data_IF_260808902121
#
_entry.id   IF_260808902121
#
_cell.length_a   1.000
_cell.length_b   1.000
_cell.length_c   1.000
_cell.angle_alpha   90.00
_cell.angle_beta   90.00
_cell.angle_gamma   90.00
#
_symmetry.space_group_name_H-M   'P 1'
#
loop_
_entity.id
_entity.type
_entity.pdbx_description
1 polymer ?
#
# COMPACT_ATOMS: atom_id res chain seq x y z
N UNK A 1 -3.59 71.77 -18.71
CA UNK A 1 -3.36 71.34 -20.05
C UNK A 1 -2.07 70.30 -19.93
N UNK A 2 -2.18 68.91 -19.61
CA UNK A 2 -1.26 67.93 -19.64
C UNK A 2 -2.02 67.03 -18.75
N UNK A 3 -2.52 65.80 -19.39
CA UNK A 3 -2.76 64.75 -19.40
C UNK A 3 -1.49 63.65 -20.08
N UNK A 4 -0.55 63.52 -19.72
CA UNK A 4 0.33 62.68 -20.22
C UNK A 4 -0.59 61.26 -20.02
N UNK A 5 -0.94 60.96 -20.88
CA UNK A 5 -0.84 59.50 -21.44
C UNK A 5 -0.71 58.50 -20.81
N UNK A 6 -1.09 57.95 -19.70
CA UNK A 6 -0.90 56.24 -19.41
C UNK A 6 -0.77 55.39 -20.36
N UNK A 7 0.15 55.27 -21.42
CA UNK A 7 -0.20 54.01 -22.45
C UNK A 7 0.35 52.67 -21.40
N UNK A 8 -0.80 52.57 -20.53
CA UNK A 8 -0.84 50.85 -20.57
C UNK A 8 0.09 49.84 -21.86
N UNK A 9 1.02 49.56 -21.40
CA UNK A 9 1.86 48.48 -22.17
C UNK A 9 0.78 47.80 -21.99
N UNK A 10 0.09 46.94 -23.01
CA UNK A 10 -0.74 45.61 -23.12
C UNK A 10 0.59 44.50 -22.95
N UNK A 11 0.79 43.88 -21.83
CA UNK A 11 2.02 42.82 -21.88
C UNK A 11 1.45 41.87 -22.56
N UNK A 12 1.91 41.40 -23.86
CA UNK A 12 0.86 40.33 -24.65
C UNK A 12 1.10 38.82 -23.60
N UNK A 13 -0.24 38.70 -22.57
CA UNK A 13 -0.41 37.39 -21.26
C UNK A 13 -0.21 36.53 -22.38
N UNK A 14 1.06 35.50 -22.62
CA UNK A 14 0.72 34.43 -22.63
C UNK A 14 -0.46 33.78 -22.31
N UNK A 15 -1.41 32.77 -23.01
CA UNK A 15 -2.43 32.23 -23.04
C UNK A 15 -2.25 30.90 -21.73
N UNK A 16 -3.18 31.33 -21.21
CA UNK A 16 -3.72 30.32 -19.41
C UNK A 16 -3.67 28.31 -19.97
N UNK A 17 -3.65 28.20 -21.19
CA UNK A 17 -3.55 26.91 -21.78
C UNK A 17 -1.78 26.58 -21.84
N UNK A 18 -1.33 27.53 -22.51
CA UNK A 18 0.04 27.51 -23.14
C UNK A 18 0.95 27.53 -21.37
N UNK A 19 0.73 28.48 -20.09
CA UNK A 19 1.09 28.28 -19.29
C UNK A 19 0.94 27.05 -18.82
N UNK A 20 -0.42 26.57 -18.79
CA UNK A 20 -0.35 24.97 -18.54
C UNK A 20 0.41 23.98 -18.62
N UNK A 21 0.56 23.68 -20.03
CA UNK A 21 1.22 22.56 -20.99
C UNK A 21 2.34 22.95 -20.45
N UNK A 22 3.21 24.51 -20.01
CA UNK A 22 4.63 24.54 -19.95
C UNK A 22 4.71 24.11 -18.08
N UNK A 23 4.01 24.39 -17.48
CA UNK A 23 3.80 24.05 -16.06
C UNK A 23 4.02 22.24 -15.66
N UNK A 24 3.18 22.12 -16.39
CA UNK A 24 2.89 20.29 -16.34
C UNK A 24 3.99 19.37 -17.01
N UNK A 25 5.19 20.25 -17.52
CA UNK A 25 6.33 19.50 -18.12
C UNK A 25 7.19 19.45 -16.94
N UNK A 26 7.01 20.42 -15.96
CA UNK A 26 7.85 20.56 -14.64
C UNK A 26 8.01 19.30 -13.84
N UNK A 27 9.39 19.32 -12.96
CA UNK A 27 9.84 18.03 -12.42
C UNK A 27 9.13 18.73 -10.78
N UNK A 28 8.35 18.00 -9.93
CA UNK A 28 7.81 18.49 -8.81
C UNK A 28 8.11 19.31 -8.31
N UNK A 29 9.41 19.61 -7.71
CA UNK A 29 10.32 20.32 -7.08
C UNK A 29 10.27 21.54 -7.73
N UNK A 30 10.09 21.81 -9.00
CA UNK A 30 9.92 23.12 -9.73
C UNK A 30 8.61 23.73 -9.82
N UNK A 31 7.57 22.95 -9.73
CA UNK A 31 6.01 22.69 -10.12
C UNK A 31 5.65 23.80 -8.36
N UNK A 32 6.41 22.87 -6.98
CA UNK A 32 6.52 23.34 -6.16
C UNK A 32 6.53 24.85 -5.72
N UNK A 33 8.09 25.14 -6.43
CA UNK A 33 8.54 26.61 -6.28
C UNK A 33 7.85 27.52 -6.47
N UNK A 34 7.24 27.12 -7.84
CA UNK A 34 5.88 28.14 -8.83
C UNK A 34 5.14 28.73 -8.24
N UNK A 35 4.37 28.12 -7.53
CA UNK A 35 3.32 28.11 -6.29
C UNK A 35 3.48 29.57 -6.10
N UNK A 36 4.90 30.01 -5.53
CA UNK A 36 5.34 31.25 -5.02
C UNK A 36 5.19 32.41 -5.59
N UNK A 37 5.38 32.24 -7.47
CA UNK A 37 5.60 32.84 -8.40
C UNK A 37 4.39 34.18 -8.20
N UNK A 38 3.04 33.44 -8.53
CA UNK A 38 1.79 34.16 -8.74
C UNK A 38 0.63 33.57 -8.00
N UNK A 39 -0.49 34.32 -7.79
CA UNK A 39 -1.58 33.43 -6.96
C UNK A 39 -2.16 32.70 -8.39
N UNK A 40 -2.08 33.37 -9.49
CA UNK A 40 -2.72 32.49 -10.60
C UNK A 40 -2.08 31.42 -10.84
N UNK A 41 -0.63 31.04 -10.92
CA UNK A 41 0.43 29.50 -10.75
C UNK A 41 -0.42 28.79 -9.91
N UNK A 42 -0.14 29.04 -8.79
CA UNK A 42 -0.49 28.47 -7.50
C UNK A 42 -2.29 27.90 -7.45
N UNK A 43 -2.85 28.68 -7.91
CA UNK A 43 -4.09 28.20 -7.73
C UNK A 43 -4.23 27.15 -9.29
N UNK A 44 -3.82 27.19 -10.41
CA UNK A 44 -3.26 26.21 -11.61
C UNK A 44 -3.10 24.98 -11.14
N UNK A 45 -1.52 25.28 -10.15
CA UNK A 45 -1.00 23.97 -10.14
C UNK A 45 -1.76 22.99 -8.75
N UNK A 46 -2.37 23.52 -8.44
CA UNK A 46 -3.63 22.87 -6.96
C UNK A 46 -5.35 22.66 -7.51
N UNK A 47 -5.11 22.54 -8.71
CA UNK A 47 -6.49 22.22 -9.52
C UNK A 47 -6.21 20.44 -9.55
N UNK A 48 -7.01 19.90 -9.47
CA UNK A 48 -7.51 18.54 -9.26
C UNK A 48 -6.87 17.62 -11.19
N UNK A 49 -7.47 18.79 -11.86
CA UNK A 49 -7.08 18.25 -13.35
C UNK A 49 -5.53 17.98 -13.31
N UNK A 50 -4.51 19.17 -12.69
CA UNK A 50 -3.13 19.77 -13.17
C UNK A 50 -2.80 18.19 -12.32
N UNK A 51 -2.85 18.29 -11.04
CA UNK A 51 -2.23 17.38 -10.05
C UNK A 51 -2.28 15.82 -10.78
N UNK A 52 -3.88 15.27 -11.29
CA UNK A 52 -3.78 14.18 -11.98
C UNK A 52 -3.06 14.24 -13.70
N UNK A 53 -2.59 15.18 -14.62
CA UNK A 53 -1.92 15.33 -15.73
C UNK A 53 -0.56 15.22 -14.90
N UNK A 54 0.05 15.85 -14.00
CA UNK A 54 1.28 15.52 -13.12
C UNK A 54 1.49 14.63 -12.87
N UNK A 55 0.72 14.00 -12.17
CA UNK A 55 0.94 12.49 -11.25
C UNK A 55 0.91 11.19 -12.93
N UNK A 56 0.14 11.26 -13.62
CA UNK A 56 0.60 10.79 -15.08
C UNK A 56 1.79 10.40 -15.42
N UNK A 57 2.42 11.35 -15.45
CA UNK A 57 3.86 11.86 -15.82
C UNK A 57 5.24 11.21 -14.63
N UNK A 58 4.25 10.99 -13.63
CA UNK A 58 5.54 10.69 -13.00
C UNK A 58 6.20 9.42 -12.82
N UNK A 59 7.24 9.61 -12.50
CA UNK A 59 8.34 8.15 -12.48
C UNK A 59 8.01 7.48 -11.18
N UNK A 60 7.75 6.20 -11.36
CA UNK A 60 7.76 5.06 -10.32
C UNK A 60 9.15 5.21 -9.34
N UNK A 61 9.41 5.40 -8.22
CA UNK A 61 10.10 5.12 -7.38
C UNK A 61 9.94 3.79 -6.19
N UNK A 62 10.61 3.72 -5.67
CA UNK A 62 10.53 3.01 -4.60
C UNK A 62 10.65 3.43 -3.26
N UNK A 63 9.66 3.08 -2.76
CA UNK A 63 9.46 3.55 -0.94
C UNK A 63 9.86 2.51 -0.36
N UNK A 64 10.45 2.57 0.74
CA UNK A 64 10.79 1.27 1.71
C UNK A 64 11.08 2.10 3.32
N UNK A 65 10.91 1.17 4.06
CA UNK A 65 11.17 1.82 5.50
C UNK A 65 12.52 0.77 6.30
N UNK A 66 13.74 2.09 6.55
CA UNK A 66 15.08 1.47 6.49
C UNK A 66 15.15 1.36 8.62
N UNK A 67 15.69 -0.06 9.13
CA UNK A 67 15.61 -0.08 10.33
C UNK A 67 14.20 0.70 11.59
N UNK A 68 12.77 0.27 11.25
CA UNK A 68 11.94 1.14 12.10
C UNK A 68 11.91 0.97 13.92
N UNK A 69 13.04 0.33 14.37
CA UNK A 69 13.22 0.28 15.56
C UNK A 69 14.41 1.32 16.32
N UNK A 70 15.34 2.00 15.18
CA UNK A 70 16.29 2.85 15.82
C UNK A 70 16.06 4.14 15.41
N UNK A 71 15.44 4.52 13.77
CA UNK A 71 15.54 5.56 13.59
C UNK A 71 14.25 5.57 12.16
N UNK A 72 12.77 5.79 12.22
CA UNK A 72 12.17 5.89 10.97
C UNK A 72 12.51 6.69 9.82
N UNK A 73 13.15 6.04 8.98
CA UNK A 73 13.33 7.29 7.81
C UNK A 73 12.73 6.35 6.22
N UNK A 74 12.40 6.94 5.15
CA UNK A 74 11.96 6.49 4.37
C UNK A 74 12.78 6.50 3.23
N UNK A 75 13.21 5.37 2.58
CA UNK A 75 14.26 5.14 1.47
C UNK A 75 13.04 5.90 0.26
N UNK A 76 13.42 6.69 -0.72
CA UNK A 76 13.17 6.93 -1.75
C UNK A 76 14.22 6.68 -3.00
N UNK A 77 13.92 5.26 -3.79
CA UNK A 77 15.10 5.28 -4.77
C UNK A 77 14.39 5.30 -6.19
N UNK A 78 15.19 5.65 -7.20
CA UNK A 78 14.52 5.27 -8.14
C UNK A 78 14.48 3.85 -8.65
N UNK A 79 13.57 3.47 -10.01
CA UNK A 79 13.68 1.88 -10.41
C UNK A 79 15.17 1.71 -10.81
N UNK A 80 16.62 2.08 -10.92
CA UNK A 80 17.58 2.08 -11.16
C UNK A 80 18.55 1.48 -10.14
N UNK A 81 17.99 1.76 -8.93
CA UNK A 81 18.75 1.54 -7.93
C UNK A 81 19.78 2.76 -7.52
N UNK A 82 20.00 3.33 -8.30
CA UNK A 82 21.62 3.94 -8.33
C UNK A 82 21.62 5.31 -7.83
N UNK A 83 20.38 5.98 -7.19
CA UNK A 83 20.55 7.00 -6.34
C UNK A 83 19.03 6.63 -5.22
N UNK A 84 19.55 6.83 -4.26
CA UNK A 84 18.44 6.77 -2.88
C UNK A 84 18.52 8.43 -2.27
N UNK A 85 17.19 8.44 -1.37
CA UNK A 85 17.20 9.45 -0.61
C UNK A 85 16.69 9.26 0.46
N UNK A 86 17.33 9.80 1.64
CA UNK A 86 16.54 9.48 2.82
C UNK A 86 15.19 11.18 3.54
N UNK A 87 13.95 10.18 3.62
CA UNK A 87 13.20 11.30 3.86
C UNK A 87 12.60 11.32 5.23
N UNK A 88 13.69 11.79 6.18
CA UNK A 88 13.15 11.80 7.58
C UNK A 88 11.70 12.72 7.69
N UNK A 89 10.97 11.57 8.63
CA UNK A 89 9.72 11.70 8.96
C UNK A 89 9.58 11.83 10.25
N UNK A 90 9.92 13.65 10.63
CA UNK A 90 10.04 13.65 12.35
C UNK A 90 9.46 13.69 13.33
N UNK A 91 8.55 12.19 13.85
CA UNK A 91 7.62 12.19 15.01
C UNK A 91 8.46 11.37 15.93
N UNK A 92 7.73 11.34 17.25
CA UNK A 92 9.01 10.92 18.14
C UNK A 92 8.49 9.38 18.12
N UNK A 93 7.31 8.80 18.04
CA UNK A 93 7.12 7.39 17.58
C UNK A 93 7.49 6.85 16.58
N UNK A 94 7.87 6.03 16.77
CA UNK A 94 8.01 4.66 15.69
C UNK A 94 6.78 4.23 15.00
N UNK A 95 6.91 4.73 13.39
CA UNK A 95 6.43 4.33 12.62
C UNK A 95 6.32 3.25 11.24
N UNK A 96 5.28 2.72 10.83
CA UNK A 96 5.64 1.83 9.51
C UNK A 96 4.36 2.02 8.86
N UNK A 97 4.86 1.53 7.37
CA UNK A 97 4.15 2.05 6.20
C UNK A 97 3.01 0.95 6.31
N UNK A 98 1.79 1.32 5.77
CA UNK A 98 0.67 0.82 6.31
C UNK A 98 0.92 0.54 4.03
N UNK A 99 0.74 1.47 3.62
CA UNK A 99 0.62 1.92 1.99
C UNK A 99 1.04 2.67 1.28
N UNK A 100 0.84 2.57 -0.09
CA UNK A 100 1.35 4.26 -0.29
C UNK A 100 0.17 4.24 -1.89
N UNK A 101 -0.18 5.02 -2.35
CA UNK A 101 -1.26 5.44 -3.36
C UNK A 101 -1.25 6.45 -4.18
N UNK A 102 -0.94 6.47 -5.30
CA UNK A 102 -0.81 8.21 -5.77
C UNK A 102 0.12 9.61 -5.33
N UNK A 103 1.09 8.95 -4.64
CA UNK A 103 1.88 10.04 -3.75
C UNK A 103 1.66 9.96 -2.57
N UNK A 104 0.41 9.90 -2.02
CA UNK A 104 0.08 9.52 -0.32
C UNK A 104 0.62 8.30 -0.40
N UNK A 105 0.92 8.29 1.61
CA UNK A 105 1.34 7.20 2.29
C UNK A 105 0.62 7.43 3.29
N UNK A 106 0.58 6.12 3.73
CA UNK A 106 -0.29 5.53 4.76
C UNK A 106 0.40 5.21 6.34
N UNK A 107 0.51 5.84 7.21
CA UNK A 107 1.63 5.75 8.56
C UNK A 107 0.38 4.73 9.26
N UNK A 108 1.15 4.04 10.49
CA UNK A 108 0.19 4.00 11.51
C UNK A 108 1.78 3.37 12.60
N UNK A 109 1.28 4.28 13.61
CA UNK A 109 2.13 3.74 14.86
C UNK A 109 2.42 2.72 15.41
N UNK A 110 3.75 2.29 15.76
CA UNK A 110 3.99 0.72 16.26
C UNK A 110 3.61 0.64 17.45
N UNK A 111 4.18 1.48 18.03
CA UNK A 111 3.89 0.85 19.85
C UNK A 111 2.05 1.82 20.23
N UNK A 112 0.80 2.08 19.71
CA UNK A 112 -0.31 2.12 20.21
C UNK A 112 -0.19 2.24 21.67
N UNK A 113 0.36 1.37 22.32
CA UNK A 113 0.12 0.56 23.57
C UNK A 113 0.90 1.79 24.77
N UNK A 114 1.87 2.41 23.88
CA UNK A 114 2.76 3.12 24.89
C UNK A 114 2.83 4.73 24.94
N UNK A 115 1.86 4.90 23.67
CA UNK A 115 1.65 6.34 23.41
C UNK A 115 0.68 6.53 23.17
N UNK A 116 -0.38 5.93 23.71
CA UNK A 116 -2.00 6.20 23.60
C UNK A 116 -2.37 6.61 22.15
N UNK A 117 -1.58 6.27 20.99
CA UNK A 117 -1.68 6.85 19.90
C UNK A 117 -2.31 6.05 18.91
N UNK A 118 -3.32 5.44 18.87
CA UNK A 118 -3.61 5.22 17.85
C UNK A 118 -4.16 5.37 16.30
N UNK A 119 -2.71 6.85 16.31
CA UNK A 119 -2.89 7.51 15.39
C UNK A 119 -2.38 6.69 13.92
N UNK A 120 -3.63 7.00 12.86
CA UNK A 120 -2.69 6.83 11.53
C UNK A 120 -2.56 8.46 11.17
N UNK A 121 -1.43 8.53 9.62
CA UNK A 121 -1.20 9.69 9.49
C UNK A 121 -1.20 9.19 7.70
N UNK A 122 -1.96 10.55 7.36
CA UNK A 122 -1.93 10.43 5.37
C UNK A 122 -0.50 11.39 5.97
N UNK A 123 0.29 11.09 4.33
CA UNK A 123 1.41 11.89 4.21
C UNK A 123 1.70 12.02 2.90
N UNK A 124 2.22 13.25 2.27
CA UNK A 124 2.53 13.48 0.82
C UNK A 124 4.30 13.59 1.09
N UNK A 125 5.36 13.25 1.51
CA UNK A 125 6.38 13.18 0.95
C UNK A 125 6.83 14.35 0.36
N UNK A 126 6.08 14.47 -1.14
CA UNK A 126 6.84 15.70 -2.02
C UNK A 126 6.60 17.24 -1.95
N UNK A 127 5.48 16.83 -0.97
CA UNK A 127 4.61 18.45 -0.97
C UNK A 127 5.14 18.93 0.78
N UNK A 128 6.14 17.52 1.41
CA UNK A 128 5.54 17.89 3.26
C UNK A 128 5.07 18.09 4.11
N UNK A 129 3.43 17.32 3.60
CA UNK A 129 2.51 18.03 4.40
C UNK A 129 1.97 16.45 5.01
N UNK A 130 1.81 16.96 5.98
CA UNK A 130 0.91 15.58 6.86
C UNK A 130 -0.45 15.50 7.33
N UNK A 131 -1.38 14.69 7.41
CA UNK A 131 -2.91 14.78 8.04
C UNK A 131 -2.69 13.83 9.34
N UNK A 132 -2.93 14.16 10.28
CA UNK A 132 -3.00 13.28 11.38
C UNK A 132 -4.72 12.53 11.25
N UNK A 133 -4.70 11.38 11.00
CA UNK A 133 -6.20 11.07 10.95
C UNK A 133 -7.19 11.53 12.38
N UNK A 134 -8.31 11.95 11.98
CA UNK A 134 -8.93 11.85 13.96
C UNK A 134 -9.34 10.04 14.69
N UNK A 135 -9.64 9.99 15.20
CA UNK A 135 -10.26 8.83 15.64
C UNK A 135 -11.26 8.17 15.44
N UNK A 136 -11.43 7.33 15.24
CA UNK A 136 -12.78 7.04 14.35
C UNK A 136 -13.67 6.62 16.32
N UNK A 137 -15.15 7.11 16.13
CA UNK A 137 -16.08 7.14 17.36
C UNK A 137 -16.37 6.04 17.94
N UNK A 138 -16.24 4.82 17.40
CA UNK A 138 -15.78 3.29 17.75
C UNK A 138 -14.73 3.26 18.89
N UNK A 139 -14.83 2.77 19.88
CA UNK A 139 -13.72 2.51 20.49
C UNK A 139 -13.30 1.52 20.50
N UNK A 140 -13.23 0.94 19.30
CA UNK A 140 -12.86 -0.75 18.67
C UNK A 140 -11.44 -0.15 18.77
N UNK A 141 -10.77 -1.93 19.09
CA UNK A 141 -9.26 -2.30 19.79
C UNK A 141 -8.66 -2.11 17.81
N UNK A 142 -7.87 -1.21 17.75
CA UNK A 142 -6.97 -1.50 16.41
C UNK A 142 -6.13 -2.74 16.67
N UNK A 143 -6.21 -3.64 17.45
CA UNK A 143 -4.53 -5.00 17.44
C UNK A 143 -5.73 -6.26 17.61
N UNK A 144 -5.91 -6.63 15.97
CA UNK A 144 -5.37 -6.39 15.00
C UNK A 144 -6.17 -5.95 14.05
N UNK A 145 -5.74 -5.15 13.18
CA UNK A 145 -6.55 -4.51 12.07
C UNK A 145 -6.05 -4.66 10.93
N UNK A 146 -6.83 -4.90 9.91
CA UNK A 146 -6.60 -4.69 8.47
C UNK A 146 -6.73 -3.75 7.90
N UNK A 147 -5.83 -2.58 7.44
CA UNK A 147 -5.62 -1.18 7.03
C UNK A 147 -5.34 -1.34 5.06
N UNK A 148 -5.58 -0.40 4.70
CA UNK A 148 -5.48 0.07 3.19
C UNK A 148 -5.23 1.87 3.04
N UNK A 149 -4.51 2.02 1.96
CA UNK A 149 -5.21 3.56 1.40
C UNK A 149 -5.40 2.83 -0.20
N UNK A 150 -6.21 3.52 -0.52
CA UNK A 150 -6.37 3.73 -2.05
C UNK A 150 -7.18 4.87 -2.52
N UNK A 151 -6.94 5.37 -3.54
CA UNK A 151 -7.89 6.48 -4.38
C UNK A 151 -8.96 5.84 -5.52
N UNK A 152 -10.32 6.84 -4.82
CA UNK A 152 -11.07 6.79 -5.67
C UNK A 152 -11.35 7.90 -6.36
N UNK A 153 -11.15 7.40 -8.20
CA UNK A 153 -11.05 8.50 -9.29
C UNK A 153 -12.87 8.97 -9.36
N UNK A 154 -13.54 8.34 -9.16
CA UNK A 154 -15.14 8.69 -8.88
C UNK A 154 -15.11 9.71 -7.96
N UNK A 155 -15.00 10.17 -7.03
CA UNK A 155 -15.38 10.44 -6.27
C UNK A 155 -14.27 11.94 -5.82
N UNK A 156 -13.08 11.53 -6.16
CA UNK A 156 -11.95 12.44 -6.08
C UNK A 156 -11.42 11.85 -4.56
N UNK A 157 -11.14 11.04 -4.51
CA UNK A 157 -11.35 10.79 -2.63
C UNK A 157 -9.79 9.85 -2.26
N UNK A 158 -9.04 10.35 -1.58
CA UNK A 158 -8.33 9.12 -0.84
C UNK A 158 -9.19 8.31 0.23
N UNK A 159 -9.45 7.07 0.39
CA UNK A 159 -9.98 6.55 0.90
C UNK A 159 -8.81 5.61 2.31
N UNK A 160 -8.89 5.59 3.50
CA UNK A 160 -8.00 4.39 4.25
C UNK A 160 -9.02 3.71 5.05
N UNK A 161 -9.51 2.38 4.07
CA UNK A 161 -10.22 1.41 4.70
C UNK A 161 -9.06 1.00 6.16
N UNK A 162 -10.53 0.14 6.91
CA UNK A 162 -10.01 -0.64 8.00
C UNK A 162 -10.77 -1.72 8.15
N UNK A 163 -10.43 -2.87 8.87
CA UNK A 163 -11.01 -4.20 9.47
C UNK A 163 -10.83 -4.52 11.08
N UNK A 164 -11.41 -3.83 11.52
CA UNK A 164 -11.23 -3.63 12.97
C UNK A 164 -12.28 -5.25 13.82
N UNK A 165 -12.02 -5.70 14.82
CA UNK A 165 -12.63 -6.32 15.70
C UNK A 165 -13.36 -5.66 16.87
N UNK A 166 -14.32 -5.76 17.17
CA UNK A 166 -14.86 -5.01 18.20
C UNK A 166 -14.85 -5.32 19.47
N UNK A 167 -14.01 -5.25 20.68
CA UNK A 167 -13.63 -5.85 22.07
C UNK A 167 -12.12 -6.82 21.58
N UNK A 168 -12.39 -7.53 22.69
CA UNK A 168 -11.07 -8.19 23.08
C UNK A 168 -11.45 -9.82 22.66
N UNK A 169 -12.78 -9.67 23.10
CA UNK A 169 -13.00 -11.22 22.42
C UNK A 169 -12.80 -11.91 21.04
N UNK A 170 -12.73 -13.25 21.08
CA UNK A 170 -12.62 -13.82 20.21
C UNK A 170 -14.06 -14.37 19.15
N UNK A 171 -14.96 -13.74 20.30
CA UNK A 171 -16.49 -14.21 19.76
C UNK A 171 -16.88 -12.59 19.18
N UNK A 172 -16.28 -11.87 18.97
CA UNK A 172 -16.97 -10.47 18.67
C UNK A 172 -17.02 -9.94 16.84
N UNK A 173 -17.61 -9.80 16.13
CA UNK A 173 -17.25 -9.41 15.07
C UNK A 173 -16.63 -8.64 14.29
N UNK A 174 -15.87 -8.77 13.53
CA UNK A 174 -15.24 -7.68 12.65
C UNK A 174 -16.57 -7.00 12.21
N UNK A 175 -15.48 -5.16 12.47
CA UNK A 175 -16.54 -3.92 11.74
C UNK A 175 -15.24 -3.60 10.70
N UNK A 176 -16.22 -3.06 9.34
CA UNK A 176 -15.43 -1.99 8.39
C UNK A 176 -15.83 -0.66 8.34
N UNK A 177 -14.77 -0.12 8.50
CA UNK A 177 -14.63 1.87 8.50
C UNK A 177 -13.47 2.05 7.29
N UNK A 178 -13.84 3.22 6.96
CA UNK A 178 -13.09 3.62 6.14
C UNK A 178 -13.63 5.20 6.09
N UNK A 179 -11.89 5.82 6.29
CA UNK A 179 -11.44 7.57 6.62
C UNK A 179 -11.56 8.03 4.83
N UNK A 180 -12.85 8.85 4.65
CA UNK A 180 -13.10 9.58 3.59
C UNK A 180 -11.84 10.79 3.74
N UNK A 181 -10.82 11.29 3.14
CA UNK A 181 -10.04 12.49 3.02
C UNK A 181 -11.39 13.58 2.22
N UNK A 182 -11.54 13.38 1.62
CA UNK A 182 -12.91 14.55 1.11
C UNK A 182 -14.00 15.13 2.10
N UNK A 183 -14.42 13.86 3.39
CA UNK A 183 -15.47 14.21 4.22
C UNK A 183 -14.67 14.53 5.25
N UNK A 184 -13.44 14.26 5.52
CA UNK A 184 -12.72 14.90 6.54
C UNK A 184 -12.77 13.19 8.05
N UNK A 185 -13.36 12.36 7.79
CA UNK A 185 -14.32 11.87 8.62
C UNK A 185 -14.57 10.42 8.20
N UNK A 186 -14.36 9.79 9.58
CA UNK A 186 -14.91 8.14 9.04
C UNK A 186 -16.08 7.72 8.92
N UNK A 187 -16.56 7.09 7.97
CA UNK A 187 -17.81 6.37 7.74
C UNK A 187 -17.79 5.13 8.32
N UNK A 188 -18.63 5.22 9.19
CA UNK A 188 -18.63 4.00 10.85
C UNK A 188 -19.65 3.00 10.43
N UNK A 189 -20.55 2.98 9.44
CA UNK A 189 -21.70 2.09 8.92
C UNK A 189 -21.67 0.91 9.50
N UNK A 190 -21.76 0.26 10.32
CA UNK A 190 -21.74 -1.25 10.82
C UNK A 190 -22.43 -2.17 10.17
N UNK A 191 -23.61 -1.81 9.55
CA UNK A 191 -24.04 -2.79 8.81
C UNK A 191 -23.41 -3.74 7.63
N UNK A 192 -22.61 -2.71 6.69
CA UNK A 192 -22.55 -2.87 5.23
C UNK A 192 -21.52 -4.01 5.27
N UNK A 193 -20.78 -4.37 6.01
CA UNK A 193 -19.67 -5.48 6.09
C UNK A 193 -20.86 -7.05 5.72
N UNK A 194 -21.69 -7.17 6.48
CA UNK A 194 -22.58 -8.46 6.79
C UNK A 194 -23.61 -8.48 5.93
N UNK A 195 -23.62 -7.76 4.87
CA UNK A 195 -24.71 -7.36 3.58
C UNK A 195 -24.26 -7.74 2.52
N UNK A 196 -22.92 -7.48 2.15
CA UNK A 196 -22.46 -7.20 1.06
C UNK A 196 -21.34 -8.63 0.87
N UNK A 197 -21.17 -9.38 1.62
CA UNK A 197 -20.22 -11.05 1.66
C UNK A 197 -21.45 -12.15 1.91
N UNK A 198 -21.69 -12.78 0.59
CA UNK A 198 -22.39 -13.83 0.55
C UNK A 198 -22.18 -15.02 1.57
N UNK A 199 -20.81 -14.90 2.33
CA UNK A 199 -20.55 -15.25 3.79
C UNK A 199 -20.42 -14.76 4.98
N UNK A 200 -20.93 -14.45 5.86
CA UNK A 200 -21.27 -14.06 6.91
C UNK A 200 -20.76 -14.52 7.88
N UNK A 201 -20.78 -15.94 8.11
CA UNK A 201 -19.95 -16.65 8.94
C UNK A 201 -18.25 -16.72 8.81
N UNK A 202 -17.78 -16.81 7.60
CA UNK A 202 -16.54 -16.62 6.95
C UNK A 202 -15.69 -15.79 7.72
N UNK A 203 -16.35 -14.94 7.74
CA UNK A 203 -15.82 -13.47 8.19
C UNK A 203 -15.51 -13.38 10.00
N UNK A 204 -16.18 -14.08 10.61
CA UNK A 204 -16.25 -14.38 12.25
C UNK A 204 -15.13 -15.42 12.06
N UNK A 205 -14.62 -16.16 11.16
CA UNK A 205 -13.91 -17.14 11.45
C UNK A 205 -12.47 -16.14 10.85
N UNK A 206 -12.22 -15.24 11.36
CA UNK A 206 -10.54 -14.92 10.36
C UNK A 206 -9.79 -14.69 11.66
N UNK A 207 -8.17 -14.99 10.85
CA UNK A 207 -6.96 -14.65 11.50
C UNK A 207 -6.37 -13.47 10.81
N UNK A 208 -5.94 -12.34 11.88
CA UNK A 208 -5.07 -11.37 11.17
C UNK A 208 -4.37 -11.87 11.23
N UNK A 209 -2.85 -12.10 10.51
CA UNK A 209 -1.52 -11.74 11.01
C UNK A 209 -1.21 -10.32 10.69
N UNK A 210 0.42 -10.57 11.22
CA UNK A 210 0.88 -9.28 10.97
C UNK A 210 1.71 -8.80 9.62
N UNK A 211 1.37 -9.80 8.47
CA UNK A 211 1.60 -9.72 7.06
C UNK A 211 0.45 -8.63 6.36
N UNK A 212 1.18 -7.39 6.62
CA UNK A 212 0.42 -6.39 5.90
C UNK A 212 0.59 -6.75 4.22
N UNK A 213 -0.89 -7.47 3.90
CA UNK A 213 -0.65 -8.08 2.65
C UNK A 213 -1.89 -7.17 1.91
N UNK A 214 -1.52 -6.25 1.34
CA UNK A 214 -2.50 -5.24 0.88
C UNK A 214 -1.52 -5.11 -0.81
N UNK A 215 -2.43 -5.56 -1.88
CA UNK A 215 -2.34 -5.02 -3.32
C UNK A 215 -3.45 -4.39 -4.24
N UNK A 216 -3.17 -3.22 -4.70
CA UNK A 216 -4.29 -2.56 -5.42
C UNK A 216 -4.25 -2.57 -6.36
N UNK A 217 -5.24 -3.02 -7.46
CA UNK A 217 -5.69 -3.59 -8.80
C UNK A 217 -6.75 -2.55 -8.85
N UNK A 218 -6.99 -1.94 -10.23
CA UNK A 218 -7.95 -1.29 -10.59
C UNK A 218 -9.08 -0.90 -9.74
N UNK A 219 -8.41 0.27 -8.85
CA UNK A 219 -9.30 0.57 -7.47
C UNK A 219 -9.43 -0.18 -6.33
N UNK A 220 -9.52 -1.35 -6.83
CA UNK A 220 -9.68 -2.61 -5.90
C UNK A 220 -8.43 -2.80 -4.93
N UNK A 221 -8.81 -2.93 -3.57
CA UNK A 221 -8.01 -3.09 -2.75
C UNK A 221 -8.36 -4.50 -2.16
N UNK A 222 -6.65 -5.23 -2.12
CA UNK A 222 -7.16 -6.70 -1.74
C UNK A 222 -5.94 -7.25 -0.63
N UNK A 223 -6.81 -7.59 0.24
CA UNK A 223 -6.14 -8.65 1.34
C UNK A 223 -6.31 -10.01 1.50
N UNK A 224 -4.97 -10.59 1.86
CA UNK A 224 -4.86 -12.23 1.62
C UNK A 224 -4.90 -12.08 3.21
N UNK A 225 -6.14 -13.66 3.56
CA UNK A 225 -6.34 -13.41 4.51
C UNK A 225 -6.66 -15.20 4.93
N UNK A 226 -6.39 -15.59 6.43
CA UNK A 226 -6.65 -17.25 6.90
C UNK A 226 -7.72 -17.27 6.98
N UNK A 227 -8.62 -18.29 6.84
CA UNK A 227 -9.71 -19.17 7.46
C UNK A 227 -9.29 -19.75 9.12
N UNK A 228 -10.69 -19.35 10.16
CA UNK A 228 -9.64 -20.18 11.46
C UNK A 228 -10.61 -20.84 11.56
N UNK A 229 -9.15 -22.36 12.01
CA UNK A 229 -10.41 -23.76 12.65
C UNK A 229 -11.07 -23.81 13.55
N UNK A 230 -11.98 -24.36 13.48
CA UNK A 230 -12.37 -24.79 15.28
C UNK A 230 -11.63 -24.99 16.44
N UNK A 231 -10.07 -25.57 15.96
CA UNK A 231 -9.53 -26.02 16.82
C UNK A 231 -8.83 -24.80 18.01
N UNK A 232 -8.61 -23.54 17.07
CA UNK A 232 -8.35 -22.57 18.01
C UNK A 232 -9.08 -21.73 18.76
N UNK A 233 -10.17 -22.31 19.17
CA UNK A 233 -10.89 -21.92 20.55
C UNK A 233 -10.35 -22.16 21.79
N UNK A 234 -9.94 -23.02 22.11
CA UNK A 234 -9.49 -23.52 22.85
C UNK A 234 -7.48 -23.38 23.27
N UNK A 235 -6.91 -22.99 22.15
CA UNK A 235 -5.31 -22.96 22.69
C UNK A 235 -4.75 -21.35 22.74
N UNK A 236 -5.54 -20.47 23.44
CA UNK A 236 -4.76 -19.27 23.27
C UNK A 236 -4.04 -18.56 24.34
N UNK A 237 -3.49 -19.78 24.93
CA UNK A 237 -2.81 -19.22 25.91
C UNK A 237 -1.57 -19.64 26.19
N UNK A 238 -0.78 -20.10 25.31
CA UNK A 238 0.46 -20.30 25.42
C UNK A 238 1.39 -20.32 23.77
N UNK A 239 2.18 -19.09 24.27
CA UNK A 239 3.28 -18.16 23.07
C UNK A 239 3.79 -19.29 22.57
N UNK A 240 3.84 -19.90 21.18
CA UNK A 240 4.90 -20.70 20.72
C UNK A 240 4.45 -19.68 19.08
N UNK A 241 5.11 -19.35 17.88
CA UNK A 241 4.50 -19.31 17.11
C UNK A 241 3.64 -20.42 16.25
N UNK A 242 2.68 -20.48 15.79
CA UNK A 242 2.06 -21.36 14.08
C UNK A 242 2.57 -20.67 13.14
N UNK A 243 3.97 -20.41 13.04
CA UNK A 243 4.42 -21.00 11.80
C UNK A 243 3.60 -22.51 11.21
N UNK A 244 3.38 -22.50 10.00
CA UNK A 244 2.80 -23.84 10.00
C UNK A 244 1.22 -24.27 9.80
N UNK A 245 0.56 -24.20 8.95
CA UNK A 245 -0.89 -25.42 8.92
C UNK A 245 -2.01 -24.56 9.09
N UNK A 246 -2.47 -23.22 8.33
CA UNK A 246 -3.28 -23.07 7.58
C UNK A 246 -3.21 -23.13 6.04
N UNK A 247 -4.33 -23.65 5.59
CA UNK A 247 -4.20 -24.17 4.23
C UNK A 247 -5.14 -23.17 3.45
N UNK A 248 -6.45 -22.92 4.43
CA UNK A 248 -7.97 -22.41 3.99
C UNK A 248 -7.50 -20.92 4.11
N UNK A 249 -7.04 -19.90 2.78
CA UNK A 249 -6.70 -19.08 2.39
C UNK A 249 -7.45 -18.37 1.27
N UNK A 250 -8.32 -17.29 1.39
CA UNK A 250 -9.32 -16.21 0.61
C UNK A 250 -8.46 -14.83 0.46
N UNK A 251 -8.23 -14.31 -0.87
CA UNK A 251 -8.66 -13.11 -1.00
C UNK A 251 -9.95 -12.04 -0.67
N UNK A 252 -9.63 -11.08 0.52
CA UNK A 252 -11.36 -10.20 0.20
C UNK A 252 -10.46 -8.89 -0.92
N UNK A 253 -11.36 -8.75 -1.75
CA UNK A 253 -11.62 -7.58 -2.50
C UNK A 253 -12.46 -6.42 -1.55
N UNK A 254 -12.31 -4.89 -1.87
CA UNK A 254 -12.94 -4.29 -1.57
C UNK A 254 -12.98 -3.10 -2.51
N UNK A 255 -14.23 -2.72 -3.22
CA UNK A 255 -14.51 -1.50 -4.32
C UNK A 255 -14.33 -0.16 -4.02
N UNK A 256 -13.10 0.34 -4.03
CA UNK A 256 -13.60 1.95 -3.93
C UNK A 256 -14.52 2.42 -4.17
N UNK A 257 -14.74 2.45 -5.61
CA UNK A 257 -15.93 3.23 -6.47
C UNK A 257 -17.57 3.44 -5.79
N UNK A 258 -17.93 2.25 -5.29
CA UNK A 258 -19.59 1.92 -4.19
C UNK A 258 -19.20 0.80 -3.48
N UNK A 259 -18.05 1.37 -2.90
CA UNK A 259 -17.50 0.64 -1.21
C UNK A 259 -18.54 -1.17 -1.16
N UNK A 260 -18.12 -1.37 -1.62
CA UNK A 260 -18.75 -3.10 -1.78
C UNK A 260 -17.37 -3.97 -1.27
N UNK A 261 -17.46 -5.03 -0.94
CA UNK A 261 -17.13 -6.07 -0.96
C UNK A 261 -17.34 -7.09 -1.99
N UNK A 262 -16.38 -7.94 -1.98
CA UNK A 262 -15.99 -9.19 -2.92
C UNK A 262 -15.37 -10.72 -2.37
N UNK A 263 -15.19 -11.36 -2.81
CA UNK A 263 -14.31 -12.33 -2.60
C UNK A 263 -13.51 -12.60 -3.84
N UNK A 264 -12.42 -12.78 -4.12
CA UNK A 264 -11.32 -13.45 -5.30
C UNK A 264 -10.66 -14.62 -5.02
N UNK A 265 -11.12 -15.93 -5.93
CA UNK A 265 -10.74 -17.27 -5.71
C UNK A 265 -9.59 -17.40 -5.98
N UNK A 266 -8.79 -18.24 -5.09
CA UNK A 266 -7.07 -18.47 -5.58
C UNK A 266 -7.11 -19.22 -6.79
N UNK A 267 -5.99 -19.79 -7.42
CA UNK A 267 -5.72 -20.74 -8.38
C UNK A 267 -6.59 -22.30 -7.40
N UNK A 268 -7.03 -23.02 -8.58
CA UNK A 268 -7.78 -24.16 -8.54
C UNK A 268 -6.06 -24.91 -7.83
N UNK A 269 -5.23 -25.04 -8.51
CA UNK A 269 -3.98 -26.13 -7.75
C UNK A 269 -3.56 -25.54 -5.99
N UNK A 270 -5.03 -24.84 -5.16
CA UNK A 270 -4.48 -24.15 -4.06
C UNK A 270 -5.90 -25.10 -3.46
N UNK A 271 -6.72 -25.46 -3.76
CA UNK A 271 -7.67 -25.96 -3.19
C UNK A 271 -7.10 -27.17 -1.95
N UNK A 272 -6.33 -27.74 -2.62
CA UNK A 272 -5.75 -28.87 -2.09
C UNK A 272 -4.68 -28.52 -0.90
N UNK A 273 -5.56 -28.43 0.79
CA UNK A 273 -5.44 -28.31 2.17
C UNK A 273 -3.87 -29.22 2.37
N UNK A 274 -3.33 -29.85 1.22
CA UNK A 274 -1.93 -30.93 1.53
C UNK A 274 -0.91 -30.20 1.49
N UNK A 275 -1.00 -29.22 0.74
CA UNK A 275 0.56 -28.51 0.25
C UNK A 275 1.16 -28.04 1.09
N UNK A 276 2.35 -28.05 1.19
CA UNK A 276 3.09 -27.42 2.45
C UNK A 276 3.87 -25.82 1.96
N UNK A 277 2.75 -25.28 2.03
CA UNK A 277 3.15 -23.37 2.14
C UNK A 277 3.90 -23.05 3.04
N UNK A 278 4.91 -22.66 3.35
CA UNK A 278 5.77 -21.74 4.32
C UNK A 278 5.30 -20.44 4.56
N UNK A 279 4.58 -20.12 3.37
CA UNK A 279 4.51 -18.16 3.04
C UNK A 279 3.62 -18.06 2.57
N UNK A 280 2.98 -16.91 2.12
CA UNK A 280 1.93 -16.54 1.46
C UNK A 280 1.48 -15.01 1.06
N UNK A 281 1.59 -14.43 0.11
CA UNK A 281 1.52 -12.49 0.16
C UNK A 281 0.57 -12.10 -1.48
N UNK A 282 0.23 -11.13 -1.28
CA UNK A 282 -0.49 -10.75 -2.34
C UNK A 282 0.30 -9.33 -2.67
N UNK A 283 0.43 -9.16 -4.05
CA UNK A 283 1.40 -7.87 -4.40
C UNK A 283 0.34 -7.43 -5.53
N UNK A 284 1.29 -6.67 -6.69
CA UNK A 284 1.14 -6.02 -8.07
C UNK A 284 2.50 -6.81 -9.03
N UNK A 285 2.11 -7.40 -9.80
CA UNK A 285 3.06 -7.30 -10.76
C UNK A 285 1.93 -7.06 -12.34
N UNK A 286 3.34 -6.08 -12.86
CA UNK A 286 3.03 -5.82 -14.39
C UNK A 286 0.94 -5.10 -14.18
N UNK A 287 0.96 -4.50 -13.51
CA UNK A 287 -0.52 -4.22 -12.85
C UNK A 287 -1.68 -5.25 -12.33
N UNK A 288 -1.45 -6.34 -12.88
CA UNK A 288 -1.78 -7.67 -12.49
C UNK A 288 -2.42 -7.72 -11.07
N UNK A 289 -3.20 -8.42 -10.62
CA UNK A 289 -3.15 -8.81 -8.85
C UNK A 289 -2.09 -9.80 -9.06
N UNK A 290 -1.34 -10.39 -8.25
CA UNK A 290 -0.47 -11.00 -8.26
C UNK A 290 -0.15 -11.75 -6.63
N UNK A 291 -0.51 -13.20 -6.77
CA UNK A 291 -0.45 -14.19 -5.62
C UNK A 291 0.57 -14.93 -5.59
N UNK A 292 1.65 -14.69 -4.42
CA UNK A 292 2.96 -15.36 -4.00
C UNK A 292 2.90 -16.36 -3.34
N UNK A 293 3.61 -17.37 -3.38
CA UNK A 293 3.70 -18.54 -3.06
C UNK A 293 4.94 -18.94 -2.21
N UNK A 294 5.79 -19.43 -1.33
CA UNK A 294 6.67 -19.91 -0.95
C UNK A 294 6.76 -21.14 -0.33
N UNK A 295 7.22 -22.38 -0.78
CA UNK A 295 7.28 -23.92 -0.50
C UNK A 295 8.87 -24.23 -0.33
N UNK A 296 8.99 -24.59 1.15
CA UNK A 296 10.25 -25.00 1.56
C UNK A 296 10.34 -26.26 2.77
N UNK A 297 10.66 -26.77 2.90
CA UNK A 297 10.30 -27.71 4.44
C UNK A 297 10.71 -26.79 5.48
N UNK A 298 10.71 -27.17 6.64
CA UNK A 298 11.08 -26.82 7.97
C UNK A 298 12.49 -26.49 8.39
N UNK A 299 13.37 -27.38 7.37
CA UNK A 299 14.96 -27.50 7.77
C UNK A 299 15.45 -27.70 6.23
N UNK A 300 14.82 -27.07 5.11
CA UNK A 300 15.34 -26.72 4.05
C UNK A 300 15.96 -25.61 4.05
N UNK A 301 17.14 -25.47 3.54
CA UNK A 301 17.46 -23.85 2.88
C UNK A 301 17.12 -23.65 1.80
N UNK A 302 16.54 -24.86 0.79
CA UNK A 302 15.77 -24.43 -0.72
C UNK A 302 14.63 -23.84 -0.37
N UNK A 303 14.14 -22.64 -1.05
CA UNK A 303 13.22 -22.38 -1.07
C UNK A 303 12.41 -22.11 -2.33
N UNK A 304 11.03 -22.33 -2.44
CA UNK A 304 11.03 -22.59 -3.68
C UNK A 304 10.09 -21.03 -3.83
N UNK A 305 9.88 -19.70 -4.78
CA UNK A 305 9.13 -18.71 -4.74
C UNK A 305 8.24 -18.80 -5.91
N UNK A 306 6.91 -19.30 -6.28
CA UNK A 306 6.09 -18.57 -7.31
C UNK A 306 5.35 -18.15 -6.99
N UNK A 307 4.72 -17.25 -8.21
CA UNK A 307 4.81 -15.81 -8.75
C UNK A 307 2.98 -16.18 -9.55
N UNK A 308 2.14 -15.98 -9.20
CA UNK A 308 1.30 -16.21 -9.91
C UNK A 308 0.37 -14.25 -10.80
N UNK A 309 -0.14 -14.63 -11.22
CA UNK A 309 -0.89 -13.60 -12.12
C UNK A 309 -2.06 -13.71 -12.48
N UNK A 310 -3.46 -13.20 -11.97
CA UNK A 310 -4.20 -12.84 -12.34
C UNK A 310 -4.05 -11.97 -13.89
N UNK A 311 -4.51 -12.79 -14.67
CA UNK A 311 -4.49 -12.15 -16.14
C UNK A 311 -5.39 -11.30 -16.61
N UNK A 312 -7.14 -12.03 -16.29
CA UNK A 312 -8.13 -11.24 -16.12
C UNK A 312 -8.88 -11.21 -15.39
N UNK A 313 -9.35 -9.88 -14.76
CA UNK A 313 -9.39 -9.53 -13.47
C UNK A 313 -10.44 -10.19 -13.29
N UNK A 314 -10.97 -11.00 -11.79
CA UNK A 314 -11.89 -11.34 -11.58
C UNK A 314 -12.31 -13.01 -12.16
N UNK A 315 -11.73 -13.28 -13.24
CA UNK A 315 -11.59 -14.91 -13.60
C UNK A 315 -10.43 -16.08 -13.30
N UNK A 316 -11.13 -16.96 -12.34
CA UNK A 316 -10.63 -17.91 -11.89
C UNK A 316 -9.37 -18.72 -12.25
N UNK A 317 -10.06 -19.08 -13.86
CA UNK A 317 -9.42 -19.86 -14.61
C UNK A 317 -8.02 -18.90 -15.54
N UNK A 318 -8.00 -17.51 -15.17
CA UNK A 318 -6.96 -17.11 -16.18
C UNK A 318 -5.71 -16.98 -14.92
N UNK A 319 -5.56 -17.34 -13.63
CA UNK A 319 -4.30 -17.83 -13.01
C UNK A 319 -3.27 -18.08 -13.97
N UNK A 320 -2.02 -17.69 -13.92
CA UNK A 320 -1.26 -17.90 -14.97
C UNK A 320 0.23 -17.99 -14.19
N UNK A 321 0.85 -18.72 -13.78
CA UNK A 321 2.18 -19.10 -13.20
C UNK A 321 3.19 -18.34 -14.01
N UNK A 322 3.92 -16.88 -13.42
CA UNK A 322 4.22 -16.16 -14.22
C UNK A 322 6.08 -16.52 -13.85
N UNK A 323 6.15 -16.97 -12.74
CA UNK A 323 7.79 -17.09 -12.61
C UNK A 323 7.79 -18.50 -10.98
N UNK A 324 8.39 -19.40 -11.09
CA UNK A 324 9.31 -20.47 -10.18
C UNK A 324 10.80 -20.08 -9.82
N UNK A 325 11.24 -19.67 -8.65
CA UNK A 325 12.58 -18.82 -8.14
C UNK A 325 13.05 -20.07 -7.27
N UNK A 326 13.82 -20.66 -7.68
CA UNK A 326 14.85 -21.66 -6.38
C UNK A 326 15.85 -20.58 -6.12
N UNK A 327 15.23 -20.23 -3.99
CA UNK A 327 16.18 -19.57 -3.31
C UNK A 327 16.67 -20.26 -2.30
N UNK A 328 18.18 -19.74 -1.75
CA UNK A 328 18.74 -20.45 -0.69
C UNK A 328 18.18 -19.69 0.70
N UNK A 329 17.30 -18.80 0.88
CA UNK A 329 17.02 -18.44 2.04
C UNK A 329 15.03 -17.95 1.86
N UNK A 330 14.58 -18.05 2.94
CA UNK A 330 13.31 -17.17 2.41
C UNK A 330 13.15 -15.88 2.52
N UNK A 331 12.53 -15.37 1.12
CA UNK A 331 12.64 -14.19 0.56
C UNK A 331 11.02 -13.76 0.00
N UNK A 332 10.48 -12.66 0.19
CA UNK A 332 9.22 -12.39 -0.35
C UNK A 332 9.26 -10.91 -1.64
N UNK A 333 8.44 -11.41 -2.77
CA UNK A 333 8.96 -10.86 -3.77
C UNK A 333 8.19 -9.18 -3.17
N UNK A 334 8.75 -8.14 -3.57
CA UNK A 334 7.97 -7.19 -3.13
C UNK A 334 7.98 -6.01 -4.33
N UNK A 335 8.60 -6.00 -5.40
CA UNK A 335 8.96 -5.20 -6.61
C UNK A 335 9.48 -5.78 -7.75
N UNK A 336 8.64 -5.74 -8.91
CA UNK A 336 8.74 -6.01 -10.50
C UNK A 336 9.47 -4.84 -10.99
N UNK A 337 10.72 -4.52 -11.13
CA UNK A 337 11.01 -3.79 -12.31
C UNK A 337 10.87 -3.45 -13.37
N UNK A 338 10.94 -2.14 -13.75
CA UNK A 338 10.79 -2.07 -15.33
C UNK A 338 11.44 -2.63 -16.26
N UNK A 339 12.89 -3.63 -15.84
CA UNK A 339 13.73 -3.98 -16.50
C UNK A 339 13.49 -5.82 -16.44
N UNK A 340 12.56 -5.80 -15.51
CA UNK A 340 12.34 -7.43 -15.36
C UNK A 340 12.95 -8.19 -14.12
N UNK A 341 13.40 -7.09 -12.88
CA UNK A 341 14.13 -7.86 -12.42
C UNK A 341 13.31 -7.70 -11.12
N UNK A 342 13.37 -8.59 -10.31
CA UNK A 342 12.41 -9.00 -9.16
C UNK A 342 13.31 -7.69 -7.65
N UNK A 343 12.58 -7.90 -7.10
CA UNK A 343 13.36 -7.41 -5.39
C UNK A 343 12.97 -8.14 -4.49
N UNK A 344 13.42 -8.56 -3.66
CA UNK A 344 12.91 -9.96 -2.61
C UNK A 344 13.57 -9.23 -1.42
N UNK A 345 12.57 -9.13 -0.43
CA UNK A 345 13.03 -8.51 0.96
C UNK A 345 13.06 -9.89 1.82
N UNK A 346 14.10 -9.60 2.77
CA UNK A 346 14.33 -10.69 3.95
C UNK A 346 14.85 -12.05 3.57
N UNK A 347 15.58 -11.72 2.43
CA UNK A 347 16.86 -12.76 2.18
C UNK A 347 18.42 -12.68 2.81
N UNK A 348 18.63 -13.82 3.48
CA UNK A 348 19.31 -14.25 4.51
C UNK A 348 19.56 -12.78 5.51
N UNK A 349 19.40 -12.98 6.71
CA UNK A 349 19.33 -11.82 7.71
C UNK A 349 19.08 -10.56 7.35
N UNK A 350 17.44 -10.25 6.70
CA UNK A 350 17.12 -9.24 6.30
C UNK A 350 17.76 -8.33 5.73
N UNK A 351 18.30 -8.85 4.70
CA UNK A 351 18.47 -8.15 3.01
C UNK A 351 17.72 -7.94 2.04
N UNK A 352 17.66 -7.11 1.89
CA UNK A 352 17.15 -6.35 -0.17
C UNK A 352 18.24 -6.98 -0.54
N UNK A 353 17.57 -8.17 -2.27
CA UNK A 353 18.11 -8.41 -3.08
C UNK A 353 17.61 -7.78 -4.45
N UNK A 354 18.37 -8.19 -5.56
CA UNK A 354 17.42 -8.20 -6.96
C UNK A 354 17.74 -9.37 -7.42
N UNK A 355 16.53 -9.65 -7.90
CA UNK A 355 16.70 -11.32 -8.52
C UNK A 355 16.39 -11.53 -9.94
N UNK A 356 17.09 -11.81 -11.16
CA UNK A 356 16.25 -11.78 -12.47
C UNK A 356 15.65 -13.40 -12.46
N UNK A 357 14.65 -13.43 -12.05
CA UNK A 357 14.00 -14.70 -12.26
C UNK A 357 14.29 -15.97 -13.63
N UNK A 358 14.74 -15.22 -14.66
CA UNK A 358 15.07 -16.29 -15.47
C UNK A 358 16.35 -16.74 -15.61
N UNK A 359 17.34 -15.67 -14.73
CA UNK A 359 18.66 -16.31 -15.09
C UNK A 359 19.72 -16.36 -13.52
N UNK A 360 20.22 -17.50 -12.99
CA UNK A 360 20.58 -17.48 -11.55
C UNK A 360 21.56 -16.19 -10.73
N UNK A 361 21.15 -14.87 -10.98
CA UNK A 361 21.88 -14.05 -10.29
C UNK A 361 21.57 -13.54 -9.68
N UNK A 362 21.78 -13.26 -8.09
CA UNK A 362 21.12 -12.78 -7.39
C UNK A 362 22.37 -11.28 -6.92
N UNK A 363 21.53 -10.21 -6.93
CA UNK A 363 22.37 -9.23 -6.35
C UNK A 363 21.91 -8.18 -5.22
N UNK A 364 22.69 -7.82 -3.94
CA UNK A 364 22.61 -7.37 -2.92
C UNK A 364 22.87 -6.12 -3.13
N UNK A 365 21.59 -5.41 -2.72
CA UNK A 365 21.34 -4.08 -2.94
C UNK A 365 22.15 -3.27 -2.10
N UNK A 366 22.43 -3.81 -0.74
CA UNK A 366 23.12 -2.73 0.30
C UNK A 366 21.83 -2.23 0.97
N UNK A 367 21.04 -2.44 1.21
CA UNK A 367 19.64 -2.09 1.76
C UNK A 367 19.30 -3.37 2.96
N UNK A 368 19.03 -3.11 4.13
CA UNK A 368 17.81 -3.84 4.68
C UNK A 368 16.77 -3.49 4.90
N UNK A 369 16.01 -4.88 4.48
CA UNK A 369 14.76 -4.95 4.81
C UNK A 369 14.62 -6.38 4.38
N UNK A 370 13.61 -5.98 6.53
CA UNK A 370 13.13 -7.41 7.02
C UNK A 370 12.06 -7.99 5.89
N UNK A 371 11.72 -9.42 6.02
CA UNK A 371 10.39 -9.99 5.42
C UNK A 371 9.32 -9.41 5.67
N UNK A 372 9.10 -8.75 7.25
CA UNK A 372 8.11 -7.79 7.47
C UNK A 372 8.22 -6.53 7.20
N UNK A 373 9.09 -5.98 6.79
CA UNK A 373 8.53 -4.63 6.20
C UNK A 373 8.71 -4.04 4.70
N UNK A 374 8.03 -2.62 5.18
CA UNK A 374 7.12 -2.29 3.57
C UNK A 374 7.86 -2.06 2.64
N UNK A 375 8.02 -2.50 1.12
CA UNK A 375 8.59 -1.88 -0.13
C UNK A 375 7.41 -1.64 -0.91
N UNK A 376 7.28 -0.95 -1.71
CA UNK A 376 6.17 -0.51 -3.26
C UNK A 376 6.75 0.30 -3.97
N UNK A 377 5.96 0.17 -5.23
CA UNK A 377 6.07 1.41 -6.17
C UNK A 377 5.31 2.60 -5.31
N UNK A 378 5.75 3.91 -5.78
CA UNK A 378 5.77 5.47 -4.84
C UNK A 378 5.99 6.29 -6.32
N UNK A 379 4.72 6.87 -6.11
CA UNK A 379 5.33 8.26 -7.31
C UNK A 379 5.32 9.64 -6.29
N UNK A 380 6.18 10.47 -7.22
CA UNK A 380 5.85 11.74 -6.26
C UNK A 380 4.92 12.83 -6.89
N UNK A 381 4.08 13.49 -6.29
CA UNK A 381 3.05 13.92 -6.41
C UNK A 381 2.21 14.97 -5.78
N UNK A 382 1.67 15.57 -6.48
CA UNK A 382 1.07 17.53 -5.95
C UNK A 382 -0.19 17.00 -4.90
N UNK A 383 -0.73 15.67 -5.06
CA UNK A 383 -1.87 15.30 -4.23
C UNK A 383 -1.88 16.19 -2.61
N UNK A 384 -3.04 17.42 -2.70
CA UNK A 384 -2.66 18.02 -1.43
C UNK A 384 -3.84 16.83 0.08
N UNK A 385 -3.65 17.16 1.44
CA UNK A 385 -4.19 16.53 2.39
C UNK A 385 -5.02 17.12 3.16
N UNK A 386 -5.05 18.65 2.94
CA UNK A 386 -5.75 20.02 3.23
C UNK A 386 -6.84 20.07 2.09
N UNK A 387 -8.26 19.36 2.20
CA UNK A 387 -9.32 20.17 0.76
C UNK A 387 -10.23 20.58 1.78
#
# INVERSE_FOLDING_TARGET
MDRKVAEEVKRDRIPEHVVTKILLKSPIKSSLRFRCVSQSWNSLITLPYFIKEHLAKAKPLILGTENPVVSPSLLIDNDRLDRSSQIKFHRPYAFEIVASCNGVVCLRGRYPEFDGSRRLILWNPSIKKTLLLPPPRSFASTVPTLLGLGYDPRSDDYKVPRIVRLGNSAEHPFVFQFFSLNSGSWNENVDFFSSSLENKDALRSITLYRYDNQAIVNGVIHWLLNRRDEIDAEMSSNRRSPLMHYNDVFVLAFHLSNDSFGEVRLPECFDDTTKVVTCRTISVFKDLLSFNVFEGGPYSRRYNCEIWVMEQYGVRGSWTRLYQIEMLHVARPVVLRSNGEILMAGYGSDRLVSCQPLAPRIRDMGLELSIDGYAAYFVESLALLDK
#
